data_IF_916722038748
#
_entry.id   IF_916722038748
#
_cell.length_a   1.000
_cell.length_b   1.000
_cell.length_c   1.000
_cell.angle_alpha   90.00
_cell.angle_beta   90.00
_cell.angle_gamma   90.00
#
_symmetry.space_group_name_H-M   'P 1'
#
loop_
_entity.id
_entity.type
_entity.pdbx_description
1 polymer ?
#
# COMPACT_ATOMS: atom_id res chain seq x y z
N UNK A 1 -6.54 13.52 -46.43
CA UNK A 1 -6.77 13.13 -45.26
C UNK A 1 -6.72 14.24 -44.25
N UNK A 2 -7.53 15.16 -44.05
CA UNK A 2 -7.35 16.14 -43.45
C UNK A 2 -6.75 16.04 -41.63
N UNK A 3 -6.12 16.62 -41.13
CA UNK A 3 -5.15 16.04 -39.80
C UNK A 3 -6.16 16.57 -38.66
N UNK A 4 -7.06 15.72 -38.33
CA UNK A 4 -8.22 16.18 -36.99
C UNK A 4 -6.95 16.84 -36.10
N UNK A 5 -7.43 17.96 -35.66
CA UNK A 5 -6.68 18.54 -34.56
C UNK A 5 -7.58 17.80 -33.45
N UNK A 6 -6.74 17.50 -32.30
CA UNK A 6 -6.65 16.89 -31.22
C UNK A 6 -7.06 18.27 -30.14
N UNK A 7 -8.54 18.40 -29.80
CA UNK A 7 -9.10 19.49 -29.11
C UNK A 7 -9.85 19.45 -28.52
N UNK A 8 -10.52 18.60 -27.33
CA UNK A 8 -11.21 18.29 -26.57
C UNK A 8 -12.13 19.56 -26.16
N UNK A 9 -13.41 19.74 -25.73
CA UNK A 9 -14.07 20.84 -25.69
C UNK A 9 -15.19 20.56 -24.48
N UNK A 10 -15.63 20.75 -23.65
CA UNK A 10 -16.06 21.11 -22.47
C UNK A 10 -17.23 22.63 -22.41
N UNK A 11 -18.51 22.39 -21.91
CA UNK A 11 -19.41 23.15 -21.69
C UNK A 11 -19.39 23.78 -19.81
N UNK A 12 -18.78 23.08 -19.10
CA UNK A 12 -18.42 23.23 -17.81
C UNK A 12 -16.98 23.70 -17.78
N UNK A 13 -16.53 24.76 -16.29
CA UNK A 13 -15.10 25.14 -15.98
C UNK A 13 -14.38 23.79 -15.74
N UNK A 14 -13.50 23.30 -16.63
CA UNK A 14 -11.88 22.37 -16.27
C UNK A 14 -11.11 22.58 -16.55
N UNK A 15 -9.78 22.23 -16.12
CA UNK A 15 -8.84 22.36 -16.50
C UNK A 15 -8.59 21.37 -18.00
N UNK A 16 -8.24 22.34 -18.76
CA UNK A 16 -8.13 22.07 -20.58
C UNK A 16 -7.30 20.99 -20.63
N UNK A 17 -5.80 21.12 -20.17
CA UNK A 17 -4.58 20.67 -20.24
C UNK A 17 -4.72 19.10 -19.78
N UNK A 18 -5.36 19.29 -18.58
CA UNK A 18 -5.51 17.92 -17.79
C UNK A 18 -6.58 17.08 -18.25
N UNK A 19 -7.75 17.41 -19.29
CA UNK A 19 -8.54 17.11 -19.89
C UNK A 19 -8.23 16.58 -21.03
N UNK A 20 -7.30 17.29 -21.66
CA UNK A 20 -6.25 16.93 -22.72
C UNK A 20 -5.19 15.33 -22.66
N UNK A 21 -4.70 15.63 -21.63
CA UNK A 21 -4.36 14.29 -21.24
C UNK A 21 -4.74 13.22 -20.86
N UNK A 22 -5.77 13.63 -19.98
CA UNK A 22 -6.99 12.59 -19.79
C UNK A 22 -7.53 11.25 -20.93
N UNK A 23 -7.93 12.67 -22.11
CA UNK A 23 -8.24 12.01 -23.39
C UNK A 23 -7.19 11.68 -24.22
N UNK A 24 -5.87 11.72 -24.06
CA UNK A 24 -4.89 10.87 -24.94
C UNK A 24 -4.78 9.52 -24.45
N UNK A 25 -5.33 9.02 -25.39
CA UNK A 25 -5.09 7.49 -25.47
C UNK A 25 -4.60 6.98 -26.71
N UNK A 26 -3.83 6.07 -26.94
CA UNK A 26 -3.15 5.14 -27.63
C UNK A 26 -3.78 4.28 -28.69
N UNK A 27 -5.15 3.82 -27.74
CA UNK A 27 -5.96 2.69 -27.87
C UNK A 27 -7.66 3.37 -28.12
N UNK A 28 -8.27 4.01 -28.79
CA UNK A 28 -9.46 4.39 -28.60
C UNK A 28 -10.73 2.91 -28.94
N UNK A 29 -10.48 2.28 -29.86
CA UNK A 29 -11.67 1.09 -29.34
C UNK A 29 -11.27 0.76 -27.90
N UNK A 30 -10.32 0.76 -27.57
CA UNK A 30 -10.71 -0.52 -26.26
C UNK A 30 -10.99 0.55 -25.20
N UNK A 31 -10.98 1.79 -25.04
CA UNK A 31 -11.22 3.10 -24.40
C UNK A 31 -12.79 3.20 -24.41
N UNK A 32 -13.54 2.82 -25.78
CA UNK A 32 -14.41 3.50 -25.94
C UNK A 32 -15.41 2.18 -25.29
N UNK A 33 -15.13 1.07 -25.26
CA UNK A 33 -15.65 -0.44 -24.90
C UNK A 33 -15.47 0.11 -23.39
N UNK A 34 -14.47 0.34 -22.76
CA UNK A 34 -14.13 0.61 -21.28
C UNK A 34 -15.17 0.93 -21.23
N UNK A 35 -15.60 2.67 -21.44
CA UNK A 35 -16.84 3.43 -21.36
C UNK A 35 -17.93 3.24 -21.72
N UNK A 36 -18.68 2.17 -22.52
CA UNK A 36 -19.62 1.39 -22.92
C UNK A 36 -20.09 2.32 -23.59
N UNK A 37 -19.47 3.40 -24.23
CA UNK A 37 -19.83 4.24 -25.61
C UNK A 37 -19.24 3.98 -27.38
N UNK A 38 -19.59 4.62 -27.68
CA UNK A 38 -19.09 4.37 -29.48
C UNK A 38 -17.86 4.76 -29.38
N UNK A 39 -16.91 4.26 -30.68
CA UNK A 39 -15.57 4.56 -30.79
C UNK A 39 -15.81 5.72 -31.74
N UNK A 40 -16.80 6.07 -31.83
CA UNK A 40 -17.54 7.24 -32.62
C UNK A 40 -17.54 8.25 -32.04
N UNK A 41 -18.29 8.26 -31.05
CA UNK A 41 -18.50 9.39 -30.23
C UNK A 41 -17.54 9.12 -29.54
N UNK A 42 -16.46 8.50 -29.09
CA UNK A 42 -15.45 8.80 -28.43
C UNK A 42 -14.72 9.55 -29.47
N UNK A 43 -14.50 9.84 -30.23
CA UNK A 43 -13.63 10.54 -31.50
C UNK A 43 -14.24 11.91 -31.46
N UNK A 44 -15.81 11.97 -31.46
CA UNK A 44 -16.35 13.39 -31.46
C UNK A 44 -15.83 14.13 -30.30
N UNK A 45 -15.72 13.51 -29.06
CA UNK A 45 -15.19 14.49 -27.73
C UNK A 45 -14.06 14.65 -27.86
N UNK A 46 -13.36 13.55 -28.33
CA UNK A 46 -11.91 13.95 -28.19
C UNK A 46 -11.01 15.00 -29.13
N UNK A 47 -11.97 15.24 -30.46
CA UNK A 47 -11.67 16.24 -31.84
C UNK A 47 -12.39 17.36 -31.27
N UNK A 48 -13.21 17.75 -30.79
CA UNK A 48 -14.32 18.82 -29.88
C UNK A 48 -15.42 18.54 -31.26
N UNK A 49 -15.84 18.00 -32.09
CA UNK A 49 -16.99 17.87 -32.85
C UNK A 49 -18.48 18.17 -31.99
N UNK A 50 -18.11 17.41 -30.45
CA UNK A 50 -19.17 17.39 -29.69
C UNK A 50 -18.02 17.45 -28.39
N UNK A 51 -19.21 18.38 -27.05
CA UNK A 51 -18.19 18.49 -26.13
C UNK A 51 -18.42 17.66 -25.39
N UNK A 52 -17.51 17.05 -24.85
CA UNK A 52 -16.98 16.17 -23.53
C UNK A 52 -17.87 16.46 -22.22
N UNK A 53 -18.90 15.14 -22.27
CA UNK A 53 -19.96 15.20 -20.92
C UNK A 53 -18.85 15.00 -19.64
N UNK A 54 -19.98 15.78 -18.61
CA UNK A 54 -19.25 16.29 -16.82
C UNK A 54 -19.21 15.33 -16.47
N UNK A 55 -19.89 14.33 -16.47
CA UNK A 55 -19.62 12.97 -16.06
C UNK A 55 -18.27 11.95 -16.34
N UNK A 56 -17.93 12.30 -18.25
CA UNK A 56 -16.75 11.31 -18.54
C UNK A 56 -15.81 12.13 -17.36
N UNK A 57 -15.24 13.66 -17.58
CA UNK A 57 -14.76 14.53 -16.83
C UNK A 57 -14.29 13.39 -15.36
N UNK A 58 -15.64 13.71 -15.02
CA UNK A 58 -15.58 13.44 -13.09
C UNK A 58 -14.86 11.95 -13.16
N UNK A 59 -15.23 11.15 -14.14
CA UNK A 59 -14.88 9.54 -14.07
C UNK A 59 -13.66 9.36 -14.30
N UNK A 60 -12.80 9.84 -15.78
CA UNK A 60 -11.65 10.04 -15.84
C UNK A 60 -10.39 10.95 -14.97
N UNK A 61 -10.67 11.96 -14.20
CA UNK A 61 -10.47 12.44 -12.91
C UNK A 61 -10.11 11.47 -12.10
N UNK A 62 -11.72 10.59 -11.48
CA UNK A 62 -11.22 9.59 -10.14
C UNK A 62 -10.83 8.47 -10.84
N UNK A 63 -10.42 8.10 -11.72
CA UNK A 63 -9.50 7.13 -12.34
C UNK A 63 -8.15 7.53 -12.12
N UNK A 64 -7.86 8.69 -12.71
CA UNK A 64 -6.44 8.94 -12.37
C UNK A 64 -5.96 9.46 -10.93
N UNK A 65 -7.46 9.86 -9.95
CA UNK A 65 -6.69 10.07 -8.10
C UNK A 65 -6.68 8.42 -8.17
N UNK A 66 -7.41 7.82 -8.25
CA UNK A 66 -7.43 6.28 -7.95
C UNK A 66 -5.82 5.73 -8.17
N UNK A 67 -4.92 5.93 -9.41
CA UNK A 67 -3.79 5.52 -9.70
C UNK A 67 -2.98 6.49 -8.97
N UNK A 68 -3.08 7.61 -8.56
CA UNK A 68 -1.96 8.22 -8.00
C UNK A 68 -2.14 7.86 -6.38
N UNK A 69 -3.11 7.32 -5.71
CA UNK A 69 -3.19 7.12 -4.60
C UNK A 69 -1.96 5.79 -4.21
N UNK A 70 -1.53 5.55 -5.11
CA UNK A 70 -0.42 4.71 -5.07
C UNK A 70 -0.50 3.19 -3.59
N UNK A 71 -0.08 3.25 -2.34
CA UNK A 71 -0.03 2.37 -1.69
C UNK A 71 -1.14 2.34 -1.04
N UNK A 72 -2.30 3.79 -1.02
CA UNK A 72 -3.38 4.04 -0.56
C UNK A 72 -4.21 3.23 -1.05
N UNK A 73 -4.72 3.06 -2.48
CA UNK A 73 -5.64 2.07 -3.12
C UNK A 73 -6.51 1.15 -2.38
N UNK A 74 -7.39 1.18 -2.69
CA UNK A 74 -8.53 0.39 -2.05
C UNK A 74 -8.86 0.88 -0.45
N UNK A 75 -8.33 1.87 -0.27
CA UNK A 75 -8.63 2.28 1.58
C UNK A 75 -9.85 2.65 1.50
N UNK A 76 -10.64 2.86 2.33
CA UNK A 76 -11.83 3.93 2.72
C UNK A 76 -11.83 4.41 3.98
N UNK A 77 -12.52 5.33 4.22
CA UNK A 77 -13.03 6.03 4.97
C UNK A 77 -14.32 5.89 5.66
N UNK A 78 -14.48 5.53 6.67
CA UNK A 78 -15.60 5.56 7.28
C UNK A 78 -15.85 5.77 9.21
N UNK A 79 -16.16 7.04 8.54
CA UNK A 79 -16.65 7.53 9.89
C UNK A 79 -15.08 8.00 10.82
N UNK A 80 -14.73 7.60 11.60
CA UNK A 80 -13.55 7.90 12.64
C UNK A 80 -12.56 6.77 12.08
N UNK A 81 -12.65 5.72 10.86
CA UNK A 81 -11.98 4.89 11.08
C UNK A 81 -11.70 4.92 9.19
N UNK A 82 -10.51 4.39 9.39
CA UNK A 82 -9.45 4.18 7.98
C UNK A 82 -9.66 2.52 7.69
N UNK A 83 -10.32 1.83 6.93
CA UNK A 83 -10.69 0.88 6.02
C UNK A 83 -9.48 0.24 5.40
N UNK A 84 -8.74 -0.60 6.01
CA UNK A 84 -7.92 -1.13 4.56
C UNK A 84 -8.17 -2.10 3.91
N UNK A 85 -8.05 -2.13 2.58
CA UNK A 85 -8.48 -3.31 1.47
C UNK A 85 -8.29 -4.52 1.90
N UNK A 86 -7.33 -5.19 2.95
CA UNK A 86 -6.97 -6.36 4.06
C UNK A 86 -8.11 -6.57 4.62
N UNK A 87 -9.03 -5.80 5.13
CA UNK A 87 -10.20 -6.06 6.41
C UNK A 87 -9.86 -5.59 7.41
N UNK A 88 -8.71 -4.99 7.38
CA UNK A 88 -7.92 -4.25 9.04
C UNK A 88 -9.07 -2.90 8.83
N UNK A 89 -8.84 -2.81 9.81
CA UNK A 89 -9.38 -0.96 10.25
C UNK A 89 -8.67 -0.37 11.56
N UNK A 90 -8.24 0.78 11.11
CA UNK A 90 -7.52 1.49 12.39
C UNK A 90 -8.76 2.75 12.66
N UNK A 91 -8.64 3.50 14.01
CA UNK A 91 -9.25 4.93 14.34
C UNK A 91 -7.94 5.47 14.03
N UNK A 92 -8.53 6.98 12.98
CA UNK A 92 -7.77 7.96 13.34
C UNK A 92 -6.68 8.83 14.23
N UNK A 93 -7.40 8.30 16.08
CA UNK A 93 -6.62 8.44 16.83
C UNK A 93 -5.26 7.54 17.24
N UNK A 94 -5.32 6.26 16.66
CA UNK A 94 -4.55 5.29 16.85
C UNK A 94 -3.46 5.57 15.85
N UNK A 95 -3.51 6.32 14.52
CA UNK A 95 -3.28 6.97 13.75
C UNK A 95 -1.67 7.83 14.45
N UNK A 96 -2.24 8.82 15.47
CA UNK A 96 -1.09 9.27 16.25
C UNK A 96 -0.23 8.38 17.49
N UNK A 97 -0.90 7.04 17.67
CA UNK A 97 0.11 6.82 18.31
C UNK A 97 0.94 5.19 17.62
N UNK A 98 0.92 5.26 16.04
CA UNK A 98 1.70 4.47 15.60
C UNK A 98 3.11 4.40 15.66
N UNK A 99 3.88 5.85 16.12
CA UNK A 99 4.90 5.61 16.59
C UNK A 99 5.79 4.54 17.83
N UNK A 100 4.59 4.62 19.06
CA UNK A 100 4.67 4.05 20.22
C UNK A 100 4.20 2.54 19.79
N UNK A 101 3.53 2.22 19.11
CA UNK A 101 2.99 0.99 18.83
C UNK A 101 4.02 0.20 18.03
N UNK A 102 4.86 0.44 17.10
CA UNK A 102 6.24 0.78 16.12
C UNK A 102 7.32 0.41 17.56
N UNK A 103 7.41 1.41 18.56
CA UNK A 103 8.39 1.16 19.70
C UNK A 103 8.16 -0.31 20.56
N UNK A 104 6.97 -0.15 20.60
CA UNK A 104 6.46 -1.37 21.76
C UNK A 104 6.72 -2.64 21.00
N UNK A 105 6.60 -3.00 19.61
CA UNK A 105 6.69 -4.20 18.85
C UNK A 105 8.55 -4.12 18.71
N UNK A 106 9.14 -3.24 18.75
CA UNK A 106 10.51 -3.28 18.78
C UNK A 106 10.83 -3.88 20.23
N UNK A 107 10.55 -3.39 21.00
CA UNK A 107 11.17 -3.71 22.57
C UNK A 107 10.42 -5.15 22.77
N UNK A 108 9.56 -5.72 22.47
CA UNK A 108 8.86 -6.64 22.53
C UNK A 108 9.77 -8.01 21.58
N UNK A 109 10.25 -7.32 20.64
CA UNK A 109 11.36 -8.53 19.63
C UNK A 109 12.72 -8.56 20.52
N UNK A 110 13.03 -7.31 21.15
CA UNK A 110 14.19 -7.09 21.55
C UNK A 110 14.57 -7.92 22.75
N UNK A 111 13.21 -7.85 23.51
CA UNK A 111 13.21 -8.65 25.26
C UNK A 111 12.76 -10.13 24.96
N UNK A 112 12.68 -10.84 23.64
CA UNK A 112 12.69 -12.27 23.01
C UNK A 112 13.91 -12.41 22.74
N UNK A 113 14.34 -11.60 22.17
CA UNK A 113 16.25 -12.21 21.78
C UNK A 113 17.05 -12.49 22.98
N UNK A 114 16.55 -11.64 23.92
CA UNK A 114 17.57 -11.60 25.35
C UNK A 114 17.08 -12.53 26.02
N UNK A 115 15.93 -12.90 25.97
CA UNK A 115 15.49 -14.56 27.15
C UNK A 115 16.31 -15.37 26.30
N UNK A 116 15.74 -15.27 24.86
CA UNK A 116 17.18 -16.67 23.99
C UNK A 116 17.89 -16.59 24.79
N UNK A 117 19.00 -15.54 24.67
CA UNK A 117 20.57 -15.65 25.30
C UNK A 117 20.53 -15.89 26.94
N UNK A 118 19.55 -15.73 27.30
CA UNK A 118 20.12 -15.79 28.84
C UNK A 118 19.10 -16.83 28.92
N UNK A 119 18.60 -17.78 28.35
CA UNK A 119 18.37 -19.16 28.45
C UNK A 119 19.28 -20.18 27.91
N UNK A 120 19.77 -19.97 26.95
CA UNK A 120 21.27 -20.37 26.30
C UNK A 120 22.46 -19.98 27.01
N UNK A 121 22.77 -19.03 27.76
CA UNK A 121 23.74 -18.83 28.95
C UNK A 121 23.28 -19.63 29.87
N UNK A 122 22.14 -19.78 30.75
CA UNK A 122 21.85 -20.79 31.72
C UNK A 122 21.97 -22.17 31.49
N UNK A 123 21.55 -22.76 30.39
CA UNK A 123 21.92 -24.04 30.23
C UNK A 123 23.41 -24.44 29.95
N UNK A 124 24.43 -23.42 29.36
CA UNK A 124 25.41 -23.56 29.28
C UNK A 124 26.07 -23.57 30.68
N UNK A 125 25.96 -22.93 31.61
CA UNK A 125 26.23 -22.86 32.92
C UNK A 125 25.84 -23.81 34.27
N UNK A 126 24.55 -24.53 33.61
CA UNK A 126 24.21 -25.90 34.17
C UNK A 126 24.46 -27.07 33.46
N UNK A 127 24.99 -26.80 32.46
CA UNK A 127 25.94 -28.14 31.83
C UNK A 127 27.14 -28.33 32.30
N UNK A 128 28.20 -27.28 32.26
CA UNK A 128 29.57 -27.10 33.17
C UNK A 128 29.74 -26.95 34.24
N UNK A 129 28.40 -26.69 35.11
CA UNK A 129 28.72 -27.14 36.91
C UNK A 129 28.34 -29.02 37.21
N UNK A 130 27.16 -29.56 35.95
CA UNK A 130 27.44 -30.79 35.97
C UNK A 130 29.00 -31.60 35.23
N UNK A 131 29.39 -31.06 34.26
CA UNK A 131 30.63 -31.60 33.97
C UNK A 131 31.40 -31.57 34.98
N UNK A 132 31.82 -30.22 35.47
CA UNK A 132 32.86 -30.23 36.65
C UNK A 132 32.84 -31.13 37.83
N UNK A 133 31.56 -31.43 38.49
CA UNK A 133 31.28 -32.16 39.43
C UNK A 133 31.26 -33.75 38.89
N UNK A 134 31.40 -33.97 37.76
CA UNK A 134 32.05 -35.79 37.35
C UNK A 134 33.56 -35.22 37.27
N UNK A 135 33.79 -34.52 36.86
CA UNK A 135 35.23 -34.07 36.81
C UNK A 135 35.92 -34.73 38.64
N UNK A 136 35.22 -33.86 39.31
CA UNK A 136 35.87 -33.65 40.38
C UNK A 136 35.42 -35.27 41.45
N UNK A 137 34.02 -35.84 40.71
CA UNK A 137 34.18 -37.26 41.38
C UNK A 137 34.97 -38.26 40.97
N UNK A 138 35.44 -38.14 39.48
CA UNK A 138 36.66 -38.67 39.04
C UNK A 138 38.17 -38.41 39.46
N UNK A 139 38.18 -37.83 40.16
CA UNK A 139 39.54 -37.08 40.58
C UNK A 139 39.66 -37.97 42.18
N UNK A 140 38.44 -37.56 42.91
CA UNK A 140 38.49 -38.05 44.06
C UNK A 140 38.63 -39.78 44.57
N UNK A 141 38.18 -40.19 42.85
CA UNK A 141 38.42 -41.96 42.84
C UNK A 141 39.30 -42.36 42.80
N UNK A 142 40.33 -41.59 41.95
CA UNK A 142 41.77 -41.71 41.52
C UNK A 142 42.65 -41.77 42.79
N UNK A 143 42.73 -40.70 43.77
CA UNK A 143 43.72 -39.74 44.65
C UNK A 143 42.81 -40.42 46.34
N UNK A 144 41.86 -41.57 46.38
CA UNK A 144 41.32 -41.92 47.58
C UNK A 144 41.91 -43.57 47.19
#
# INVERSE_FOLDING_TARGET
MERRVFNPRTEFTCDQMELAVLMFTHDDDATAKRLGVTVTEWQRWKYGETPVPRWLWLLLCYERDQERMGPWQGFRVNGDRIVSPMGDSMRFDEWSQLREYRRAAQLANDQADLIEQLMAERDFYRENCHRQARFGLMLNKIFR
#
